data_IF_063184240986
#
_entry.id   IF_063184240986
#
_cell.length_a   1.000
_cell.length_b   1.000
_cell.length_c   1.000
_cell.angle_alpha   90.00
_cell.angle_beta   90.00
_cell.angle_gamma   90.00
#
_symmetry.space_group_name_H-M   'P 1'
#
loop_
_entity.id
_entity.type
_entity.pdbx_description
1 polymer ?
#
# COMPACT_ATOMS: atom_id res chain seq x y z
N UNK A 1 -39.34 -11.26 9.24
CA UNK A 1 -38.49 -10.39 9.78
C UNK A 1 -37.05 -9.73 8.99
N UNK A 2 -37.47 -8.50 8.40
CA UNK A 2 -36.65 -8.05 7.59
C UNK A 2 -35.07 -7.58 8.43
N UNK A 3 -34.17 -7.76 8.02
CA UNK A 3 -33.08 -7.07 8.88
C UNK A 3 -32.94 -6.26 8.37
N UNK A 4 -32.98 -5.03 8.51
CA UNK A 4 -32.78 -3.21 8.09
C UNK A 4 -30.92 -3.22 8.32
N UNK A 5 -30.23 -3.59 7.17
CA UNK A 5 -29.15 -2.83 7.35
C UNK A 5 -28.70 -1.58 7.67
N UNK A 6 -28.66 -0.97 8.94
CA UNK A 6 -28.14 0.55 9.59
C UNK A 6 -26.92 1.18 8.42
N UNK A 7 -27.01 1.82 8.07
CA UNK A 7 -26.11 2.72 7.18
C UNK A 7 -25.06 3.00 7.87
N UNK A 8 -23.74 2.48 7.17
CA UNK A 8 -22.83 2.57 7.87
C UNK A 8 -21.99 3.76 7.99
N UNK A 9 -21.35 4.61 9.10
CA UNK A 9 -20.73 5.85 9.18
C UNK A 9 -20.00 6.05 7.95
N UNK A 10 -20.16 7.03 6.57
CA UNK A 10 -19.48 6.82 5.52
C UNK A 10 -18.10 6.97 5.83
N UNK A 11 -16.96 6.24 5.70
CA UNK A 11 -16.02 6.35 6.08
C UNK A 11 -14.84 6.84 4.52
N UNK A 12 -14.65 8.53 5.50
CA UNK A 12 -13.88 9.31 4.82
C UNK A 12 -12.61 8.96 4.16
N UNK A 13 -12.00 7.59 3.85
CA UNK A 13 -10.99 6.54 3.07
C UNK A 13 -10.94 7.29 1.56
N UNK A 14 -9.86 7.67 1.27
CA UNK A 14 -9.75 8.15 -0.09
C UNK A 14 -8.87 6.90 -0.48
N UNK A 15 -9.74 6.22 -1.44
CA UNK A 15 -9.22 5.02 -2.36
C UNK A 15 -9.40 4.87 -3.84
N UNK A 16 -9.17 4.36 -4.28
CA UNK A 16 -9.54 4.12 -6.40
C UNK A 16 -11.01 3.59 -6.00
N UNK A 17 -11.89 4.36 -6.85
CA UNK A 17 -13.26 3.60 -6.99
C UNK A 17 -13.44 2.11 -7.14
N UNK A 18 -12.76 1.64 -7.80
CA UNK A 18 -13.42 0.15 -7.78
C UNK A 18 -12.99 -0.70 -6.61
N UNK A 19 -11.88 -0.05 -6.17
CA UNK A 19 -11.01 -1.26 -4.83
C UNK A 19 -11.91 -0.15 -3.53
N UNK A 20 -12.38 1.06 -3.28
CA UNK A 20 -13.72 1.29 -2.40
C UNK A 20 -14.62 0.21 -2.48
N UNK A 21 -15.16 0.10 -3.77
CA UNK A 21 -16.78 -0.58 -3.65
C UNK A 21 -16.31 -1.99 -3.14
N UNK A 22 -15.39 -2.57 -3.70
CA UNK A 22 -14.75 -4.14 -2.66
C UNK A 22 -14.92 -3.70 -1.56
N UNK A 23 -13.88 -3.03 -0.65
CA UNK A 23 -13.52 -2.97 0.54
C UNK A 23 -14.51 -1.88 1.56
N UNK A 24 -15.38 -1.52 0.76
CA UNK A 24 -15.91 -0.59 1.87
C UNK A 24 -16.99 -1.42 3.26
N UNK A 25 -17.34 -2.57 3.06
CA UNK A 25 -17.99 -3.34 4.01
C UNK A 25 -16.64 -3.46 4.56
N UNK A 26 -15.12 -4.07 4.21
CA UNK A 26 -14.09 -4.60 5.42
C UNK A 26 -14.23 -3.60 6.33
N UNK A 27 -14.17 -2.00 5.32
CA UNK A 27 -13.81 -1.42 6.49
C UNK A 27 -14.86 -0.64 7.50
N UNK A 28 -15.93 -1.13 7.47
CA UNK A 28 -17.06 -1.00 7.95
C UNK A 28 -16.86 -1.99 9.27
N UNK A 29 -15.89 -3.21 9.08
CA UNK A 29 -16.20 -3.96 10.12
C UNK A 29 -15.38 -3.66 11.48
N UNK A 30 -16.06 -4.08 12.81
CA UNK A 30 -15.31 -3.69 14.09
C UNK A 30 -13.76 -3.68 14.23
N UNK A 31 -13.04 -4.77 13.48
CA UNK A 31 -11.65 -4.81 13.51
C UNK A 31 -11.28 -3.72 12.71
N UNK A 32 -11.78 -3.53 11.64
CA UNK A 32 -11.28 -2.12 10.91
C UNK A 32 -11.00 -1.05 11.65
N UNK A 33 -12.42 -0.63 12.02
CA UNK A 33 -12.08 0.36 13.36
C UNK A 33 -11.86 0.27 14.36
N UNK A 34 -11.22 -0.66 14.84
CA UNK A 34 -10.49 -0.80 16.33
C UNK A 34 -8.74 -0.40 15.59
N UNK A 35 -8.50 -0.81 14.39
CA UNK A 35 -6.87 -0.81 14.07
C UNK A 35 -6.77 0.55 13.37
N UNK A 36 -7.93 1.35 12.73
CA UNK A 36 -7.85 2.58 12.92
C UNK A 36 -8.05 3.59 14.05
N UNK A 37 -8.59 3.26 14.93
CA UNK A 37 -8.82 3.98 16.51
C UNK A 37 -7.14 3.99 16.99
N UNK A 38 -6.47 2.72 17.19
CA UNK A 38 -5.01 2.66 17.01
C UNK A 38 -4.06 2.94 16.57
N UNK A 39 -3.87 3.25 14.92
CA UNK A 39 -3.19 3.85 14.39
C UNK A 39 -3.64 5.58 14.45
N UNK A 40 -4.48 5.76 14.35
CA UNK A 40 -4.69 7.26 15.12
C UNK A 40 -4.21 7.74 16.46
N UNK A 41 -4.02 6.80 17.49
CA UNK A 41 -3.94 6.75 19.30
C UNK A 41 -2.10 7.08 18.88
N UNK A 42 -1.80 5.71 18.37
CA UNK A 42 -0.28 5.72 17.91
C UNK A 42 0.13 6.74 17.69
N UNK A 43 -0.56 7.90 16.58
CA UNK A 43 0.10 9.01 15.83
C UNK A 43 -0.07 10.04 16.97
N UNK A 44 -1.12 10.51 17.69
CA UNK A 44 -1.37 11.17 18.79
C UNK A 44 -0.50 11.41 19.63
N UNK A 45 0.27 10.28 20.10
CA UNK A 45 1.65 9.87 20.84
C UNK A 45 2.95 9.87 20.19
N UNK A 46 2.74 10.71 19.72
CA UNK A 46 3.91 11.07 18.43
C UNK A 46 4.47 10.01 18.28
N UNK A 47 4.35 8.83 18.22
CA UNK A 47 5.29 8.27 17.16
C UNK A 47 5.21 8.11 15.51
N UNK A 48 6.13 7.97 15.06
CA UNK A 48 6.60 8.11 13.24
C UNK A 48 6.08 6.60 12.88
N UNK A 49 5.00 7.17 12.06
CA UNK A 49 4.48 5.83 11.42
C UNK A 49 4.57 5.59 10.11
N UNK A 50 4.67 4.97 9.03
CA UNK A 50 5.13 4.97 7.72
C UNK A 50 4.18 4.05 7.03
N UNK A 51 3.56 3.81 5.19
CA UNK A 51 4.19 5.29 4.81
C UNK A 51 3.27 6.33 5.59
N UNK A 52 3.78 7.88 4.79
CA UNK A 52 2.74 8.67 4.83
C UNK A 52 1.29 8.49 4.80
N UNK A 53 0.02 8.92 5.33
CA UNK A 53 -1.08 8.47 5.36
C UNK A 53 -1.81 8.67 3.94
N UNK A 54 -1.22 9.49 3.52
CA UNK A 54 -2.16 9.05 1.95
C UNK A 54 -1.74 7.82 0.93
N UNK A 55 -0.38 7.82 1.34
CA UNK A 55 0.48 6.96 0.29
C UNK A 55 -0.14 5.18 1.33
N UNK A 56 -0.81 5.05 2.16
CA UNK A 56 -1.01 3.67 2.77
C UNK A 56 -1.53 3.15 1.86
N UNK A 57 -2.48 3.58 0.93
CA UNK A 57 -3.33 2.60 -0.15
C UNK A 57 -2.65 2.71 -1.32
N UNK A 58 -1.42 3.21 -1.17
CA UNK A 58 -0.83 3.65 -3.07
C UNK A 58 -0.95 2.73 -4.35
N UNK A 59 -1.17 1.14 -3.85
CA UNK A 59 -0.72 -0.09 -3.98
C UNK A 59 -2.42 0.18 -4.84
N UNK A 60 -3.44 0.31 -4.20
CA UNK A 60 -4.52 -0.18 -4.74
C UNK A 60 -5.10 1.42 -5.57
N UNK A 61 -4.37 2.55 -5.52
CA UNK A 61 -4.58 3.75 -5.55
C UNK A 61 -4.00 3.84 -7.22
N UNK A 62 -2.85 3.37 -7.36
CA UNK A 62 -2.46 3.46 -9.05
C UNK A 62 -2.44 2.17 -9.76
N UNK A 63 -3.44 0.86 -9.44
CA UNK A 63 -3.64 0.19 -10.02
C UNK A 63 -5.41 -0.58 -9.83
N UNK A 64 -6.35 -0.23 -10.14
CA UNK A 64 -7.45 -0.43 -10.34
C UNK A 64 -7.79 -2.03 -9.83
N UNK A 65 -9.04 -2.04 -9.20
CA UNK A 65 -9.41 -3.39 -9.17
C UNK A 65 -9.69 -4.23 -10.17
N UNK A 66 -10.07 -3.84 -11.60
CA UNK A 66 -10.64 -5.20 -12.75
C UNK A 66 -9.03 -4.75 -13.25
N UNK A 67 -8.14 -3.91 -13.38
CA UNK A 67 -6.69 -4.17 -13.83
C UNK A 67 -5.46 -5.05 -13.31
N UNK A 68 -5.91 -5.39 -11.86
CA UNK A 68 -4.89 -6.02 -11.42
C UNK A 68 -4.52 -7.66 -12.06
N UNK A 69 -3.78 -7.95 -12.81
CA UNK A 69 -3.04 -9.66 -13.21
C UNK A 69 -1.77 -9.78 -12.31
N UNK A 70 -1.30 -9.54 -11.73
CA UNK A 70 -0.20 -9.84 -10.70
C UNK A 70 -0.27 -8.96 -9.64
N UNK A 71 -0.16 -10.03 -8.03
CA UNK A 71 -0.09 -9.46 -6.99
C UNK A 71 1.09 -10.07 -6.29
N UNK A 72 2.04 -9.00 -5.72
CA UNK A 72 3.16 -9.42 -4.89
C UNK A 72 3.17 -8.85 -3.98
N UNK A 73 3.44 -9.95 -3.19
CA UNK A 73 3.17 -9.74 -1.16
C UNK A 73 4.90 -9.09 -0.87
N UNK A 74 4.68 -7.97 -0.16
CA UNK A 74 5.61 -8.09 0.89
C UNK A 74 5.56 -8.30 1.88
N UNK A 75 6.10 -8.24 3.16
CA UNK A 75 5.77 -8.13 4.94
C UNK A 75 5.24 -7.14 5.29
N UNK A 76 6.00 -6.26 5.29
CA UNK A 76 5.75 -4.97 6.06
C UNK A 76 6.30 -3.62 5.24
N UNK A 77 5.74 -2.15 5.33
CA UNK A 77 6.45 -1.09 5.10
C UNK A 77 8.04 -0.91 5.17
N UNK A 78 9.09 -0.11 4.45
CA UNK A 78 10.41 -0.09 4.65
C UNK A 78 10.14 1.21 6.05
N UNK A 79 10.81 0.86 7.10
CA UNK A 79 11.30 1.95 8.04
C UNK A 79 11.72 3.21 7.98
N UNK A 80 12.48 2.85 7.28
CA UNK A 80 13.36 4.24 7.12
C UNK A 80 12.83 5.69 6.34
N UNK A 81 13.25 7.05 7.00
CA UNK A 81 12.99 7.97 6.31
C UNK A 81 12.76 8.38 5.18
N UNK A 82 11.62 8.64 4.48
CA UNK A 82 10.75 8.50 3.09
C UNK A 82 11.31 7.37 2.06
N UNK A 83 11.54 6.19 3.00
CA UNK A 83 11.52 4.59 1.85
C UNK A 83 10.50 4.52 1.67
N UNK A 84 9.27 4.10 2.46
CA UNK A 84 8.32 3.53 2.02
C UNK A 84 7.27 4.78 1.52
N UNK A 85 6.61 4.42 0.16
CA UNK A 85 5.69 4.98 -0.19
C UNK A 85 4.06 4.44 -0.95
N UNK A 86 4.05 3.24 -0.43
CA UNK A 86 2.78 2.64 -0.68
C UNK A 86 2.43 1.49 -1.15
N UNK A 87 4.16 1.24 -1.88
CA UNK A 87 4.10 0.00 -2.96
C UNK A 87 5.31 -1.33 -2.05
N UNK A 88 4.94 -2.62 -2.20
CA UNK A 88 5.87 -3.70 -1.89
C UNK A 88 7.40 -3.46 -2.27
N UNK A 89 8.21 -3.36 -1.27
CA UNK A 89 9.72 -3.73 -2.32
C UNK A 89 10.42 -2.27 -3.04
N UNK A 90 9.48 -0.95 -3.33
CA UNK A 90 10.04 0.05 -3.96
C UNK A 90 10.02 1.40 -2.92
N UNK A 91 11.13 1.82 -3.60
CA UNK A 91 11.50 3.61 -2.95
C UNK A 91 11.43 4.24 -3.63
N UNK A 92 11.09 5.88 -3.59
CA UNK A 92 11.00 6.77 -4.18
C UNK A 92 12.42 6.64 -5.33
N UNK A 93 12.35 7.69 -6.33
CA UNK A 93 13.49 8.15 -6.93
C UNK A 93 14.48 9.32 -6.18
N UNK A 94 15.37 8.66 -6.94
CA UNK A 94 16.48 9.09 -5.45
C UNK A 94 16.82 8.81 -4.14
N UNK A 95 16.17 7.68 -3.76
CA UNK A 95 16.35 7.24 -2.59
C UNK A 95 16.97 5.55 -3.31
N UNK A 96 18.16 5.14 -2.86
CA UNK A 96 19.23 4.15 -3.20
C UNK A 96 18.03 2.67 -2.81
N UNK A 97 18.16 1.75 -3.66
CA UNK A 97 17.30 0.03 -3.38
C UNK A 97 17.69 0.25 -2.77
N UNK A 98 17.10 -0.95 -1.84
CA UNK A 98 17.34 -1.99 -0.86
C UNK A 98 18.19 -2.95 -1.38
N UNK A 99 18.56 -3.54 -0.17
CA UNK A 99 19.08 -5.14 -0.64
C UNK A 99 18.01 -5.88 -1.26
N UNK A 100 17.18 -6.18 -0.70
CA UNK A 100 16.10 -6.65 -1.92
C UNK A 100 15.74 -6.48 -2.73
N UNK A 101 15.40 -5.31 -3.12
CA UNK A 101 15.51 -4.75 -4.37
C UNK A 101 16.07 -4.88 -5.53
N UNK A 102 17.56 -5.13 -4.82
CA UNK A 102 18.84 -4.97 -5.53
C UNK A 102 18.81 -6.65 -6.20
N UNK A 103 18.19 -7.64 -4.99
CA UNK A 103 18.59 -9.16 -5.32
C UNK A 103 16.79 -9.23 -6.63
N UNK A 104 15.87 -8.61 -6.46
CA UNK A 104 14.68 -8.68 -7.63
C UNK A 104 15.14 -8.33 -8.83
N UNK A 105 16.27 -7.58 -8.76
CA UNK A 105 16.63 -6.70 -10.37
C UNK A 105 17.63 -7.36 -10.61
N UNK A 106 18.51 -8.27 -10.19
CA UNK A 106 19.62 -8.98 -10.46
C UNK A 106 18.67 -10.53 -11.08
N UNK A 107 17.96 -10.93 -10.48
CA UNK A 107 16.77 -11.87 -10.63
C UNK A 107 15.90 -11.76 -12.08
N UNK A 108 15.84 -10.54 -12.29
CA UNK A 108 15.24 -9.96 -13.73
C UNK A 108 15.90 -9.96 -14.65
N UNK A 109 17.70 -9.12 -14.77
CA UNK A 109 18.42 -9.15 -15.86
C UNK A 109 18.73 -10.86 -15.69
N UNK A 110 19.06 -11.52 -15.25
CA UNK A 110 19.44 -12.68 -15.11
C UNK A 110 18.69 -13.98 -16.07
N UNK A 111 17.50 -13.54 -15.49
CA UNK A 111 15.96 -14.52 -16.16
C UNK A 111 15.64 -13.77 -17.87
N UNK A 112 15.65 -12.57 -17.69
CA UNK A 112 14.86 -11.75 -18.63
C UNK A 112 16.01 -10.64 -19.42
N UNK A 113 17.27 -10.88 -19.57
CA UNK A 113 18.06 -9.69 -20.13
C UNK A 113 17.86 -8.66 -20.37
N UNK A 114 16.60 -7.99 -18.83
CA UNK A 114 16.56 -6.66 -18.97
C UNK A 114 17.46 -5.81 -18.18
N UNK A 115 18.19 -4.80 -18.51
CA UNK A 115 19.12 -4.36 -17.87
C UNK A 115 18.28 -3.48 -16.49
N UNK A 116 19.30 -3.52 -15.24
CA UNK A 116 18.50 -2.65 -14.45
C UNK A 116 18.64 -1.25 -13.95
N UNK A 117 17.79 -0.83 -13.52
CA UNK A 117 17.47 0.65 -13.34
C UNK A 117 18.11 1.10 -12.11
N UNK A 118 18.54 2.58 -12.86
CA UNK A 118 19.46 3.21 -11.68
C UNK A 118 18.46 3.85 -9.92
N UNK A 119 17.13 3.31 -10.08
CA UNK A 119 16.18 4.10 -9.39
C UNK A 119 15.41 2.51 -8.68
N UNK A 120 15.04 2.76 -7.39
CA UNK A 120 13.99 1.83 -6.96
C UNK A 120 12.48 1.91 -6.80
N UNK A 121 12.40 2.77 -7.57
CA UNK A 121 10.66 3.27 -7.84
C UNK A 121 10.37 2.14 -8.86
N UNK A 122 9.23 1.35 -8.35
CA UNK A 122 8.32 0.23 -8.92
C UNK A 122 7.23 1.08 -9.53
N UNK A 123 6.98 2.21 -9.21
CA UNK A 123 5.44 2.78 -9.72
C UNK A 123 4.67 2.61 -11.00
N UNK A 124 6.24 1.84 -11.83
CA UNK A 124 4.83 2.17 -13.19
C UNK A 124 5.25 0.35 -13.39
N UNK A 125 5.50 -0.37 -12.72
CA UNK A 125 4.73 -1.83 -12.27
C UNK A 125 3.01 -1.49 -11.98
N UNK A 126 2.68 -0.52 -11.31
CA UNK A 126 1.62 -0.90 -10.19
C UNK A 126 0.43 0.58 -11.68
#
# INVERSE_FOLDING_TARGET
>A
MTTEATPSPSSNIKLEPSWKAVLEDVFATPNMQALKKFLKAEKAAGKIIYPRGSLMFNAMNSTPFDQVKVVILGQDPYHGPGQAHGLCFSVPKGVAPPPSLINIFKEIEQDLGIKLPEHGCLQSWA
#
